data_IF_336184615184
#
_entry.id   IF_336184615184
#
_cell.length_a   1.000
_cell.length_b   1.000
_cell.length_c   1.000
_cell.angle_alpha   90.00
_cell.angle_beta   90.00
_cell.angle_gamma   90.00
#
_symmetry.space_group_name_H-M   'P 1'
#
loop_
_entity.id
_entity.type
_entity.pdbx_description
1 polymer ?
#
# COMPACT_ATOMS: atom_id res chain seq x y z
N UNK A 1 -45.02 -8.41 -39.68
CA UNK A 1 -44.24 -8.47 -41.10
C UNK A 1 -43.09 -7.46 -41.06
N UNK A 2 -42.38 -7.36 -39.82
CA UNK A 2 -41.44 -6.66 -39.63
C UNK A 2 -40.95 -7.17 -38.24
N UNK A 3 -39.88 -7.70 -38.23
CA UNK A 3 -38.23 -8.27 -37.77
C UNK A 3 -37.32 -9.35 -38.36
N UNK A 4 -36.96 -9.08 -39.02
CA UNK A 4 -36.56 -10.54 -39.81
C UNK A 4 -35.22 -9.74 -40.18
N UNK A 5 -35.30 -8.64 -40.38
CA UNK A 5 -34.19 -7.45 -40.50
C UNK A 5 -32.65 -7.32 -40.26
N UNK A 6 -33.18 -7.53 -38.78
CA UNK A 6 -31.74 -7.05 -37.71
C UNK A 6 -31.09 -8.65 -37.74
N UNK A 7 -31.29 -9.41 -37.77
CA UNK A 7 -30.40 -10.88 -38.00
C UNK A 7 -29.23 -11.03 -39.18
N UNK A 8 -29.82 -10.15 -40.27
CA UNK A 8 -28.65 -10.50 -41.47
C UNK A 8 -27.53 -9.62 -41.47
N UNK A 9 -28.28 -8.26 -40.39
CA UNK A 9 -26.23 -7.33 -40.84
C UNK A 9 -25.57 -7.96 -39.65
N UNK A 10 -25.85 -8.82 -38.93
CA UNK A 10 -24.91 -8.92 -37.83
C UNK A 10 -23.80 -10.59 -38.39
N UNK A 11 -24.38 -11.10 -39.44
CA UNK A 11 -23.28 -12.07 -40.05
C UNK A 11 -22.82 -12.06 -41.11
N UNK A 12 -22.89 -10.05 -41.34
CA UNK A 12 -21.82 -9.61 -42.76
C UNK A 12 -20.81 -8.85 -41.81
N UNK A 13 -20.76 -8.68 -40.74
CA UNK A 13 -19.87 -8.03 -39.96
C UNK A 13 -18.37 -8.81 -39.30
N UNK A 14 -18.91 -9.99 -39.22
CA UNK A 14 -17.90 -11.13 -38.72
C UNK A 14 -16.77 -11.29 -39.42
N UNK A 15 -16.90 -11.44 -40.95
CA UNK A 15 -16.16 -11.96 -42.05
C UNK A 15 -14.82 -10.67 -42.62
N UNK A 16 -14.96 -9.18 -42.01
CA UNK A 16 -14.35 -8.20 -42.90
C UNK A 16 -12.96 -8.06 -42.25
N UNK A 17 -12.85 -8.40 -40.74
CA UNK A 17 -11.79 -8.17 -39.80
C UNK A 17 -10.74 -9.21 -40.07
N UNK A 18 -10.60 -10.29 -40.60
CA UNK A 18 -9.95 -11.13 -40.46
C UNK A 18 -8.77 -11.18 -41.89
N UNK A 19 -8.73 -9.85 -42.34
CA UNK A 19 -7.75 -9.74 -43.62
C UNK A 19 -6.88 -8.36 -44.07
N UNK A 20 -6.33 -7.83 -42.71
CA UNK A 20 -5.29 -7.38 -42.91
C UNK A 20 -4.20 -7.97 -41.85
N UNK A 21 -3.24 -8.49 -42.00
CA UNK A 21 -2.15 -8.28 -42.95
C UNK A 21 -1.02 -7.63 -42.34
N UNK A 22 -0.40 -7.85 -41.36
CA UNK A 22 0.94 -8.40 -41.04
C UNK A 22 1.87 -8.05 -42.56
N UNK A 23 2.02 -7.05 -42.00
CA UNK A 23 3.86 -6.26 -42.92
C UNK A 23 4.23 -5.69 -41.87
N UNK A 24 5.44 -5.64 -41.58
CA UNK A 24 6.28 -4.80 -40.88
C UNK A 24 7.15 -5.68 -40.08
N UNK A 25 8.42 -6.03 -40.98
CA UNK A 25 9.85 -6.22 -40.69
C UNK A 25 10.37 -4.84 -41.05
N UNK A 26 11.45 -4.45 -40.16
CA UNK A 26 11.81 -3.19 -40.04
C UNK A 26 13.43 -3.73 -39.19
N UNK A 27 14.17 -4.45 -39.42
CA UNK A 27 15.62 -4.26 -38.62
C UNK A 27 16.11 -2.73 -39.25
N UNK A 28 16.55 -2.14 -38.46
CA UNK A 28 18.18 -1.39 -38.20
C UNK A 28 18.07 -0.06 -37.36
N UNK A 29 18.80 -0.51 -36.58
CA UNK A 29 20.88 -0.35 -36.13
C UNK A 29 20.56 1.20 -35.60
N UNK A 30 21.43 1.39 -34.77
CA UNK A 30 22.54 2.47 -34.83
C UNK A 30 21.89 3.91 -33.98
N UNK A 31 22.33 4.43 -33.14
CA UNK A 31 23.95 4.43 -32.57
C UNK A 31 23.55 5.43 -30.90
N UNK A 32 24.70 5.22 -30.50
CA UNK A 32 25.29 6.24 -29.49
C UNK A 32 24.48 7.08 -28.49
N UNK A 33 24.65 6.78 -27.26
CA UNK A 33 24.73 7.58 -25.97
C UNK A 33 26.36 7.85 -25.69
N UNK A 34 26.89 9.18 -26.19
CA UNK A 34 28.30 9.39 -25.59
C UNK A 34 28.05 10.29 -24.45
N UNK A 35 28.71 10.51 -23.75
CA UNK A 35 29.44 11.69 -23.13
C UNK A 35 28.41 13.06 -22.34
N UNK A 36 27.98 12.24 -20.91
CA UNK A 36 27.39 13.74 -19.82
C UNK A 36 28.36 14.89 -19.86
N UNK A 37 28.19 15.89 -19.84
CA UNK A 37 28.70 17.05 -19.81
C UNK A 37 29.38 17.42 -18.15
N UNK A 38 30.98 17.84 -18.28
CA UNK A 38 31.42 18.06 -17.04
C UNK A 38 31.06 19.25 -16.60
N UNK A 39 30.80 19.13 -14.89
CA UNK A 39 30.42 19.95 -14.27
C UNK A 39 31.41 21.44 -13.82
N UNK A 40 31.77 22.31 -14.42
CA UNK A 40 32.00 23.30 -13.78
C UNK A 40 32.31 23.80 -12.02
N UNK A 41 33.73 23.51 -11.41
CA UNK A 41 33.73 23.85 -10.35
C UNK A 41 34.72 25.13 -10.77
N UNK A 42 33.94 26.13 -9.71
CA UNK A 42 34.38 27.34 -9.49
C UNK A 42 34.98 27.34 -7.90
N UNK A 43 36.17 27.74 -7.94
CA UNK A 43 37.20 27.83 -6.83
C UNK A 43 36.61 29.21 -5.59
N UNK A 44 36.48 29.10 -4.51
CA UNK A 44 37.15 30.37 -3.95
C UNK A 44 37.62 29.62 -2.58
N UNK A 45 39.14 29.97 -2.54
CA UNK A 45 39.99 31.02 -1.42
C UNK A 45 39.46 30.58 -0.15
N UNK A 46 40.83 30.01 0.28
CA UNK A 46 40.93 30.56 1.78
C UNK A 46 41.28 31.85 2.10
N UNK A 47 40.99 32.25 3.27
CA UNK A 47 42.06 32.94 4.37
C UNK A 47 42.53 32.40 5.42
N UNK A 48 43.27 31.67 5.91
CA UNK A 48 43.76 31.56 7.38
C UNK A 48 44.06 32.87 8.27
N UNK A 49 43.01 33.32 8.91
CA UNK A 49 43.77 33.72 10.07
C UNK A 49 43.59 33.69 11.49
N UNK A 50 44.67 33.06 12.52
CA UNK A 50 44.43 33.03 13.64
C UNK A 50 44.82 34.21 14.82
N UNK A 51 44.34 34.07 16.21
CA UNK A 51 45.20 34.60 16.94
C UNK A 51 43.85 35.35 18.15
N UNK A 52 43.67 35.45 19.21
CA UNK A 52 43.93 35.39 20.17
C UNK A 52 43.19 34.73 21.39
N UNK A 53 43.48 34.64 22.71
CA UNK A 53 42.45 33.91 24.07
C UNK A 53 42.62 35.43 25.05
N UNK A 54 41.33 34.81 25.55
CA UNK A 54 41.10 35.42 27.15
C UNK A 54 39.74 35.10 27.48
N UNK A 55 39.95 34.03 28.31
CA UNK A 55 40.12 33.60 29.87
C UNK A 55 38.26 34.07 30.93
N UNK A 56 38.24 33.54 31.68
CA UNK A 56 37.54 33.44 32.97
C UNK A 56 35.63 33.28 32.31
N UNK A 57 35.39 33.11 33.45
CA UNK A 57 35.32 32.06 34.52
C UNK A 57 33.65 31.56 35.35
N UNK A 58 34.09 30.14 35.74
CA UNK A 58 32.73 29.68 36.75
C UNK A 58 31.02 29.99 36.18
N UNK A 59 30.51 28.95 36.30
CA UNK A 59 29.77 28.17 37.32
C UNK A 59 28.78 27.23 36.47
N UNK A 60 28.75 25.87 37.05
CA UNK A 60 28.31 24.69 37.45
C UNK A 60 27.32 24.62 38.24
N UNK A 61 25.86 23.50 37.54
CA UNK A 61 25.74 22.45 38.43
C UNK A 61 25.33 21.44 37.13
N UNK A 62 25.57 20.41 37.13
CA UNK A 62 25.57 19.00 36.69
C UNK A 62 24.27 18.57 37.34
N UNK A 63 23.33 18.56 36.91
CA UNK A 63 21.86 18.04 37.32
C UNK A 63 22.27 16.61 37.30
N UNK A 64 22.08 15.50 37.92
CA UNK A 64 22.17 14.18 38.38
C UNK A 64 21.00 13.38 37.50
N UNK A 65 20.87 12.52 36.67
CA UNK A 65 19.72 11.70 36.34
C UNK A 65 20.20 10.52 37.15
N UNK A 66 19.61 10.21 38.16
CA UNK A 66 19.62 9.36 39.17
C UNK A 66 18.65 8.44 37.92
N UNK A 67 19.57 7.14 37.94
CA UNK A 67 18.59 5.85 37.43
C UNK A 67 17.84 5.71 38.67
N UNK A 68 16.61 4.66 38.98
CA UNK A 68 16.28 3.59 39.51
C UNK A 68 16.37 2.54 39.02
N UNK A 69 17.73 1.58 39.63
CA UNK A 69 17.40 0.26 39.53
C UNK A 69 16.28 -0.08 40.35
N UNK A 70 15.22 -1.00 39.77
CA UNK A 70 14.42 -2.16 40.65
C UNK A 70 14.82 -3.07 40.42
N UNK A 71 15.15 -3.89 40.67
CA UNK A 71 15.73 -5.21 40.86
C UNK A 71 14.44 -6.10 40.79
N UNK A 72 14.29 -6.50 39.73
CA UNK A 72 13.09 -8.14 39.68
C UNK A 72 13.90 -9.05 39.23
N UNK A 73 13.47 -9.73 40.45
CA UNK A 73 14.26 -11.21 40.71
C UNK A 73 13.56 -12.03 39.76
N UNK A 74 14.40 -12.43 38.11
CA UNK A 74 13.56 -13.75 37.45
C UNK A 74 14.08 -15.06 38.28
N UNK A 75 13.14 -15.77 38.76
CA UNK A 75 12.64 -16.98 38.55
C UNK A 75 12.92 -18.03 37.39
N UNK A 76 13.44 -18.93 37.04
CA UNK A 76 13.33 -19.42 35.67
C UNK A 76 12.14 -20.47 35.12
N UNK A 77 11.92 -20.36 34.02
CA UNK A 77 11.07 -21.67 33.50
C UNK A 77 10.19 -22.33 33.83
N UNK A 78 8.93 -21.94 32.49
CA UNK A 78 8.58 -23.17 32.19
C UNK A 78 7.95 -23.24 30.39
N UNK A 79 8.58 -23.99 29.77
CA UNK A 79 8.29 -23.72 28.00
C UNK A 79 7.54 -24.89 27.88
N UNK A 80 6.47 -24.35 27.36
CA UNK A 80 5.56 -25.54 27.00
C UNK A 80 6.05 -25.62 25.47
N UNK A 81 6.45 -27.04 25.59
CA UNK A 81 6.54 -28.02 24.68
C UNK A 81 5.99 -27.26 22.85
N UNK A 82 6.03 -27.18 21.74
CA UNK A 82 5.48 -27.59 20.90
C UNK A 82 5.40 -28.80 20.32
N UNK A 83 4.34 -29.35 21.10
CA UNK A 83 3.95 -30.70 20.20
C UNK A 83 3.05 -30.34 19.01
N UNK A 84 4.07 -30.77 17.55
CA UNK A 84 3.57 -30.59 16.67
C UNK A 84 2.76 -31.83 16.74
N UNK A 85 0.96 -31.63 16.01
CA UNK A 85 0.67 -32.78 15.41
C UNK A 85 -0.44 -32.26 14.41
N UNK A 86 0.18 -32.59 13.08
CA UNK A 86 -0.51 -32.39 11.63
C UNK A 86 -1.73 -33.24 11.72
N UNK A 87 -2.86 -32.35 11.59
CA UNK A 87 -4.05 -33.09 11.14
C UNK A 87 -4.21 -32.25 9.82
N UNK A 88 -3.99 -32.49 8.26
CA UNK A 88 -4.51 -31.76 7.28
C UNK A 88 -6.17 -31.89 7.72
N UNK A 89 -6.66 -31.25 7.76
CA UNK A 89 -7.98 -31.38 7.07
C UNK A 89 -7.93 -30.22 5.97
N UNK A 90 -8.78 -30.84 4.56
CA UNK A 90 -8.45 -30.72 3.76
C UNK A 90 -9.96 -29.37 3.44
N UNK A 91 -9.49 -28.78 4.18
CA UNK A 91 -11.15 -27.68 4.81
C UNK A 91 -11.17 -27.30 3.11
N UNK A 92 -12.86 -27.08 2.59
CA UNK A 92 -12.99 -26.64 1.38
C UNK A 92 -12.96 -25.40 1.17
N UNK A 93 -12.69 -24.46 -0.01
CA UNK A 93 -13.37 -23.43 -0.66
C UNK A 93 -14.67 -22.65 -0.31
N UNK A 94 -14.64 -22.47 0.66
CA UNK A 94 -16.40 -22.03 1.38
C UNK A 94 -16.24 -20.90 1.43
N UNK A 95 -16.07 -20.03 0.21
CA UNK A 95 -15.94 -18.44 0.52
C UNK A 95 -17.00 -18.35 1.60
N UNK A 96 -17.11 -17.29 2.28
CA UNK A 96 -17.88 -17.29 3.53
C UNK A 96 -18.90 -16.49 2.65
N UNK A 97 -20.46 -17.00 2.53
CA UNK A 97 -21.29 -16.42 2.16
C UNK A 97 -21.25 -14.72 2.51
N UNK A 98 -21.75 -14.08 1.72
CA UNK A 98 -21.69 -12.92 2.48
C UNK A 98 -22.43 -12.58 3.99
N UNK A 99 -23.50 -13.05 3.82
CA UNK A 99 -24.46 -12.94 5.39
C UNK A 99 -23.85 -13.54 6.83
N UNK A 100 -22.95 -14.17 6.89
CA UNK A 100 -22.00 -14.70 8.10
C UNK A 100 -20.73 -13.69 8.02
N UNK A 101 -20.32 -12.72 7.64
CA UNK A 101 -19.17 -11.90 7.67
C UNK A 101 -19.40 -11.48 8.91
N UNK A 102 -18.52 -11.07 9.89
CA UNK A 102 -18.19 -10.32 10.49
C UNK A 102 -18.86 -8.80 10.34
N UNK A 103 -19.38 -7.92 11.50
CA UNK A 103 -19.99 -6.84 11.36
C UNK A 103 -18.74 -5.88 11.68
N UNK A 104 -18.25 -5.05 11.27
CA UNK A 104 -17.49 -3.95 11.07
C UNK A 104 -18.13 -2.74 12.10
N UNK A 105 -17.23 -2.35 13.50
CA UNK A 105 -17.14 -1.04 13.71
C UNK A 105 -16.75 0.25 13.20
N UNK A 106 -17.54 1.40 12.96
CA UNK A 106 -17.17 2.29 11.98
C UNK A 106 -16.18 3.09 13.02
N UNK A 107 -16.38 3.52 13.99
CA UNK A 107 -15.44 4.24 15.25
C UNK A 107 -13.91 3.69 15.41
N UNK A 108 -14.12 2.51 15.59
CA UNK A 108 -12.92 1.45 15.36
C UNK A 108 -12.28 1.70 14.01
N UNK A 109 -12.73 1.60 13.05
CA UNK A 109 -12.39 1.39 11.71
C UNK A 109 -11.84 3.02 11.06
N UNK A 110 -12.48 3.70 11.89
CA UNK A 110 -11.76 5.34 11.78
C UNK A 110 -10.70 5.78 12.57
N UNK A 111 -10.22 5.07 14.13
CA UNK A 111 -8.99 5.06 14.47
C UNK A 111 -7.97 4.20 13.89
N UNK A 112 -8.32 2.96 13.42
CA UNK A 112 -7.06 2.16 12.08
C UNK A 112 -6.67 3.15 10.90
N UNK A 113 -7.50 3.76 10.46
CA UNK A 113 -7.92 4.25 9.52
C UNK A 113 -6.93 5.43 9.70
N UNK A 114 -7.29 6.12 10.24
CA UNK A 114 -6.19 8.03 10.67
C UNK A 114 -4.57 6.71 11.49
N UNK A 115 -4.53 5.90 11.76
CA UNK A 115 -3.27 5.46 12.03
C UNK A 115 -2.43 5.07 10.73
N UNK A 116 -3.21 4.33 10.20
CA UNK A 116 -2.28 2.97 9.17
C UNK A 116 -2.80 3.57 8.32
N UNK A 117 -3.93 3.80 7.42
CA UNK A 117 -3.80 3.88 5.64
C UNK A 117 -3.78 5.53 5.49
N UNK A 118 -4.25 6.51 6.41
CA UNK A 118 -4.20 7.41 5.92
C UNK A 118 -3.11 8.31 5.00
N UNK A 119 -1.27 7.65 5.09
CA UNK A 119 -0.32 8.32 5.32
C UNK A 119 -0.55 8.05 3.62
N UNK A 120 -0.94 7.19 2.93
CA UNK A 120 -0.90 7.40 1.51
C UNK A 120 -2.52 7.56 1.03
N UNK A 121 -3.61 7.29 1.91
CA UNK A 121 -4.84 7.55 1.08
C UNK A 121 -5.53 9.32 1.57
N UNK A 122 -4.64 9.75 2.26
CA UNK A 122 -5.09 11.27 2.55
C UNK A 122 -5.57 11.17 4.04
N UNK A 123 -5.55 12.06 4.84
CA UNK A 123 -6.49 11.76 6.18
C UNK A 123 -8.18 11.51 5.68
N UNK A 124 -8.53 12.38 4.76
CA UNK A 124 -9.91 12.22 4.09
C UNK A 124 -10.87 10.86 3.32
N UNK A 125 -9.22 10.33 3.27
CA UNK A 125 -9.53 9.39 1.92
C UNK A 125 -9.82 9.21 0.56
N UNK A 126 -9.46 10.69 -0.05
CA UNK A 126 -9.85 11.27 -1.06
C UNK A 126 -8.74 10.43 -1.81
N UNK A 127 -7.11 10.41 -1.45
CA UNK A 127 -6.01 9.53 -2.10
C UNK A 127 -5.33 10.69 -2.51
N UNK A 128 -3.93 10.80 -2.55
CA UNK A 128 -2.89 11.30 -2.95
C UNK A 128 -2.41 11.63 -4.41
N UNK A 129 -2.31 12.00 -5.09
CA UNK A 129 -1.63 11.73 -6.47
C UNK A 129 -0.38 11.55 -6.74
N UNK A 130 0.18 10.52 -7.29
CA UNK A 130 0.71 9.25 -7.51
C UNK A 130 1.00 8.09 -6.37
N UNK A 131 0.47 8.56 -5.03
CA UNK A 131 0.42 7.59 -4.48
C UNK A 131 -0.76 6.77 -3.45
N UNK A 132 -1.53 6.96 -3.12
CA UNK A 132 -2.84 6.29 -2.92
C UNK A 132 -4.04 6.74 -3.83
N UNK A 133 -4.75 5.81 -4.00
CA UNK A 133 -6.58 5.81 -4.42
C UNK A 133 -7.35 6.64 -3.62
N UNK A 134 -8.56 7.31 -4.23
CA UNK A 134 -9.83 7.60 -2.97
C UNK A 134 -10.41 5.92 -3.21
N UNK A 135 -10.40 6.14 -1.82
CA UNK A 135 -11.33 5.07 -1.06
C UNK A 135 -12.94 5.74 -0.78
N UNK A 136 -12.83 6.74 -1.00
CA UNK A 136 -14.72 7.13 -1.14
C UNK A 136 -15.54 6.43 -2.48
N UNK A 137 -16.50 5.73 -2.02
CA UNK A 137 -17.90 5.18 -2.38
C UNK A 137 -18.25 6.09 -3.75
N UNK A 138 -18.16 7.13 -3.80
CA UNK A 138 -18.83 8.23 -5.00
C UNK A 138 -17.58 8.03 -6.21
N UNK A 139 -16.29 7.95 -5.89
CA UNK A 139 -15.38 7.94 -7.04
C UNK A 139 -14.87 7.26 -7.05
N UNK A 140 -14.34 5.72 -6.24
CA UNK A 140 -13.89 4.93 -6.24
C UNK A 140 -15.19 3.48 -6.58
N UNK A 141 -14.72 3.22 -8.07
CA UNK A 141 -15.71 2.14 -8.59
C UNK A 141 -15.38 0.73 -7.98
N UNK A 142 -13.87 0.80 -7.71
CA UNK A 142 -13.06 -0.69 -6.99
C UNK A 142 -14.20 -0.67 -5.10
N UNK A 143 -14.06 0.19 -4.44
CA UNK A 143 -14.53 -0.03 -3.28
C UNK A 143 -16.04 -0.14 -3.58
N UNK A 144 -16.63 0.59 -4.20
CA UNK A 144 -18.34 0.89 -4.48
C UNK A 144 -18.79 -0.87 -5.06
N UNK A 145 -17.73 -1.30 -5.67
CA UNK A 145 -18.42 -2.72 -6.79
C UNK A 145 -18.25 -4.07 -5.60
N UNK A 146 -16.95 -3.64 -4.77
CA UNK A 146 -16.95 -4.76 -4.04
C UNK A 146 -17.74 -4.99 -3.07
N UNK A 147 -18.37 -6.63 -2.19
CA UNK A 147 -18.32 -6.47 -0.73
C UNK A 147 -17.80 -6.24 0.51
N UNK A 148 -18.00 -6.59 1.73
CA UNK A 148 -17.27 -5.99 2.29
C UNK A 148 -16.07 -7.06 2.68
N UNK A 149 -16.25 -8.40 2.39
CA UNK A 149 -15.21 -9.54 2.40
C UNK A 149 -14.63 -9.55 1.25
N UNK A 150 -14.44 -8.88 0.44
CA UNK A 150 -14.15 -9.02 -1.06
C UNK A 150 -13.04 -7.53 -0.34
N UNK A 151 -13.33 -6.68 0.22
CA UNK A 151 -12.66 -5.39 0.35
C UNK A 151 -11.44 -6.09 1.21
N UNK A 152 -11.93 -6.48 2.39
CA UNK A 152 -11.15 -7.41 3.57
C UNK A 152 -9.97 -8.18 3.11
N UNK A 153 -10.54 -8.91 2.58
CA UNK A 153 -9.13 -9.56 1.82
C UNK A 153 -8.26 -8.78 0.74
N UNK A 154 -8.73 -8.02 -0.19
CA UNK A 154 -7.81 -7.46 -0.27
C UNK A 154 -7.41 -6.56 0.17
N UNK A 155 -7.56 -5.91 1.39
CA UNK A 155 -6.91 -5.25 2.12
C UNK A 155 -5.92 -5.77 2.78
N UNK A 156 -6.22 -7.62 3.35
CA UNK A 156 -5.55 -8.33 3.90
C UNK A 156 -3.96 -8.50 3.07
N UNK A 157 -4.16 -8.69 1.59
CA UNK A 157 -3.29 -8.79 0.30
C UNK A 157 -2.53 -7.91 0.27
N UNK A 158 -3.20 -6.44 -0.28
CA UNK A 158 -2.17 -5.38 -0.58
C UNK A 158 -1.89 -6.03 -2.40
N UNK A 159 -1.74 -4.67 -2.98
CA UNK A 159 -1.53 -5.05 -4.39
C UNK A 159 0.28 -5.07 -4.63
N UNK A 160 0.80 -5.42 -5.53
CA UNK A 160 2.16 -4.96 -5.73
C UNK A 160 2.18 -4.39 -6.76
N UNK A 161 4.11 -4.14 -6.59
CA UNK A 161 4.18 -2.72 -7.47
C UNK A 161 4.31 -3.45 -9.07
N UNK A 162 4.30 -4.91 -9.18
CA UNK A 162 4.58 -5.69 -10.59
C UNK A 162 3.05 -6.22 -11.08
N UNK A 163 1.97 -5.63 -10.04
CA UNK A 163 0.59 -6.19 -10.70
C UNK A 163 -0.18 -5.49 -11.80
N UNK A 164 -0.19 -6.25 -12.56
CA UNK A 164 -0.53 -5.69 -14.12
C UNK A 164 -1.84 -4.52 -13.84
N UNK A 165 -2.57 -4.25 -12.52
CA UNK A 165 -3.52 -3.59 -12.39
C UNK A 165 -3.20 -2.43 -11.34
N UNK A 166 -2.02 -2.37 -11.20
CA UNK A 166 -1.21 -1.28 -10.50
C UNK A 166 -1.45 -0.09 -11.07
N UNK A 167 -2.26 0.59 -10.95
CA UNK A 167 -1.96 2.34 -12.04
C UNK A 167 -0.94 3.04 -11.47
N UNK A 168 -1.28 3.08 -10.36
CA UNK A 168 -0.20 4.29 -9.47
C UNK A 168 1.41 4.07 -9.48
N UNK A 169 1.88 2.65 -9.88
CA UNK A 169 3.32 2.28 -9.76
C UNK A 169 4.29 2.11 -8.48
N UNK A 170 3.21 2.25 -6.92
CA UNK A 170 3.34 1.95 -6.11
C UNK A 170 2.56 0.95 -5.47
N UNK A 171 3.31 0.14 -4.28
CA UNK A 171 2.85 -0.99 -4.02
C UNK A 171 1.95 -0.57 -2.75
N UNK A 172 0.63 -0.83 -2.76
CA UNK A 172 -0.11 -1.17 -1.43
C UNK A 172 0.08 -2.71 -0.71
N UNK A 173 0.92 -1.94 0.92
CA UNK A 173 1.24 -2.89 1.42
C UNK A 173 0.37 -4.13 2.04
N UNK A 174 0.47 -5.59 2.26
CA UNK A 174 -0.67 -6.07 3.06
C UNK A 174 -0.94 -5.43 4.20
N UNK A 175 -2.38 -5.30 4.72
CA UNK A 175 -2.86 -4.64 5.79
C UNK A 175 -2.29 -3.05 5.91
N UNK A 176 -2.18 -2.39 5.14
CA UNK A 176 -1.58 -1.21 5.28
C UNK A 176 -0.01 -0.79 5.40
N UNK A 177 0.69 -2.06 5.24
CA UNK A 177 1.78 -1.90 5.75
C UNK A 177 2.03 -2.72 7.66
N UNK A 178 0.73 -2.87 7.99
CA UNK A 178 0.43 -2.92 9.43
C UNK A 178 0.05 -4.51 10.23
N UNK A 179 1.17 -5.68 9.83
CA UNK A 179 0.93 -6.91 10.40
C UNK A 179 -0.02 -6.75 11.64
N UNK A 180 0.41 -6.45 12.65
CA UNK A 180 -0.53 -6.26 13.98
C UNK A 180 -1.96 -6.25 13.46
N UNK A 181 -2.75 -5.78 12.59
CA UNK A 181 -3.89 -5.71 12.33
C UNK A 181 -4.66 -6.89 12.26
N UNK A 182 -5.98 -7.01 13.02
CA UNK A 182 -6.91 -8.24 12.98
C UNK A 182 -7.89 -8.52 11.56
N UNK A 183 -8.06 -9.46 11.54
CA UNK A 183 -9.20 -9.74 10.86
C UNK A 183 -10.08 -8.45 10.93
N UNK A 184 -10.52 -8.40 11.84
CA UNK A 184 -11.82 -7.44 12.67
C UNK A 184 -11.68 -6.10 12.85
N UNK A 185 -9.99 -5.69 12.69
CA UNK A 185 -10.03 -4.46 12.23
C UNK A 185 -10.23 -3.93 10.63
N UNK A 186 -9.88 -4.72 9.85
CA UNK A 186 -10.21 -4.67 8.49
C UNK A 186 -11.73 -4.70 8.62
N UNK A 187 -12.49 -5.09 8.71
CA UNK A 187 -14.13 -5.32 8.62
C UNK A 187 -14.35 -3.82 9.58
N UNK A 188 -13.95 -4.00 10.55
CA UNK A 188 -14.12 -2.18 11.09
C UNK A 188 -13.53 -0.93 10.10
N UNK A 189 -12.39 -1.05 9.22
CA UNK A 189 -11.90 -0.23 8.73
C UNK A 189 -13.13 0.14 7.23
N UNK A 190 -13.24 -1.13 6.84
CA UNK A 190 -14.36 -1.13 5.61
C UNK A 190 -15.77 -0.56 6.03
N UNK A 191 -16.21 -0.82 7.09
CA UNK A 191 -17.66 -0.47 7.63
C UNK A 191 -17.04 1.20 7.88
N UNK A 192 -16.33 1.55 7.96
CA UNK A 192 -15.69 3.19 7.92
C UNK A 192 -15.69 3.90 6.67
N UNK A 193 -14.94 2.82 5.53
CA UNK A 193 -15.07 3.31 4.37
C UNK A 193 -16.66 3.54 3.77
N UNK A 194 -17.59 2.72 3.97
CA UNK A 194 -18.76 2.90 3.73
C UNK A 194 -19.82 4.01 4.32
N UNK A 195 -19.31 4.56 4.90
CA UNK A 195 -19.81 5.73 5.15
C UNK A 195 -19.39 7.05 4.80
N UNK A 196 -18.29 6.62 3.90
CA UNK A 196 -17.21 7.78 2.74
C UNK A 196 -18.22 7.89 1.76
N UNK A 197 -18.47 8.52 1.36
CA UNK A 197 -19.47 8.97 -0.03
C UNK A 197 -18.50 9.90 -0.93
#
# INVERSE_FOLDING_TARGET
MFNTFSRRLLVALILFVATIGLVGCGDKEEAAAESAPTAAAATPTDPTETVETAVADADTPTEQVETPSADNEATPAEEPTPTAAAASDSGQDTQPDAADAPVGDVAAGENVYKTTCFACHGPDAKGISGLGKSLHTADSEFVRSKSDAELVAYINTGRSVDDPLNTTGVAMPPKGGNPSLTEQDMYDVVAYLRTLK
#
